data_IF_049863382312
#
_entry.id   IF_049863382312
#
_cell.length_a   1.000
_cell.length_b   1.000
_cell.length_c   1.000
_cell.angle_alpha   90.00
_cell.angle_beta   90.00
_cell.angle_gamma   90.00
#
_symmetry.space_group_name_H-M   'P 1'
#
loop_
_entity.id
_entity.type
_entity.pdbx_description
1 polymer ?
#
# COMPACT_ATOMS: atom_id res chain seq x y z
N UNK A 1 -0.38 1.98 -5.05
CA UNK A 1 0.11 0.49 -6.48
C UNK A 1 -1.17 0.85 -7.44
N UNK A 2 -0.08 0.35 -8.75
CA UNK A 2 -0.20 0.57 -9.78
C UNK A 2 -1.23 -1.04 -10.09
N UNK A 3 -2.04 -1.00 -10.57
CA UNK A 3 -3.20 -1.85 -10.83
C UNK A 3 -3.20 -2.09 -12.55
N UNK A 4 -2.02 -3.36 -12.64
CA UNK A 4 -1.66 -3.99 -14.32
C UNK A 4 -2.57 -5.27 -14.08
N UNK A 5 -4.05 -4.81 -15.16
CA UNK A 5 -4.91 -6.19 -15.09
C UNK A 5 -3.75 -7.50 -15.84
N UNK A 6 -3.02 -7.26 -16.56
CA UNK A 6 -2.29 -8.32 -16.77
C UNK A 6 -1.37 -9.11 -16.00
N UNK A 7 -0.64 -7.85 -14.97
CA UNK A 7 0.57 -8.55 -13.73
C UNK A 7 -0.11 -8.85 -12.83
N UNK A 8 -1.07 -7.87 -12.25
CA UNK A 8 -1.78 -7.90 -11.29
C UNK A 8 -3.28 -7.14 -11.25
N UNK A 9 -4.16 -8.59 -11.78
CA UNK A 9 -5.59 -8.57 -11.70
C UNK A 9 -6.25 -8.24 -10.79
N UNK A 10 -6.83 -7.21 -10.13
CA UNK A 10 -7.88 -6.62 -9.31
C UNK A 10 -8.59 -7.89 -9.28
N UNK A 11 -9.11 -8.67 -9.76
CA UNK A 11 -9.54 -9.64 -9.35
C UNK A 11 -9.37 -10.67 -8.36
N UNK A 12 -8.28 -10.70 -8.35
CA UNK A 12 -7.04 -11.50 -7.64
C UNK A 12 -6.60 -10.76 -6.07
N UNK A 13 -7.56 -10.92 -4.87
CA UNK A 13 -7.75 -10.14 -3.83
C UNK A 13 -5.93 -10.45 -3.10
N UNK A 14 -5.92 -11.55 -3.06
CA UNK A 14 -4.56 -11.76 -2.57
C UNK A 14 -3.43 -11.23 -3.32
N UNK A 15 -2.97 -10.92 -4.66
CA UNK A 15 -1.97 -10.56 -5.79
C UNK A 15 -2.16 -8.80 -5.65
N UNK A 16 -3.29 -7.97 -5.11
CA UNK A 16 -3.56 -6.68 -4.82
C UNK A 16 -3.26 -6.83 -3.39
N UNK A 17 -3.38 -7.49 -2.08
CA UNK A 17 -2.72 -7.42 -1.10
C UNK A 17 -1.08 -7.51 -0.73
N UNK A 18 -0.59 -8.07 -1.60
CA UNK A 18 0.66 -8.49 -1.60
C UNK A 18 1.46 -7.39 -2.11
N UNK A 19 0.88 -7.30 -3.05
CA UNK A 19 1.76 -5.53 -3.69
C UNK A 19 1.53 -4.32 -3.16
N UNK A 20 0.15 -4.11 -2.04
CA UNK A 20 -0.14 -3.17 -1.26
C UNK A 20 0.97 -3.18 -0.15
N UNK A 21 0.63 -4.30 0.56
CA UNK A 21 1.87 -4.50 1.54
C UNK A 21 3.34 -4.50 1.01
N UNK A 22 4.02 -5.13 0.10
CA UNK A 22 5.26 -4.67 -0.32
C UNK A 22 5.56 -3.48 -0.65
N UNK A 23 4.48 -2.80 -0.83
CA UNK A 23 4.92 -1.22 -0.91
C UNK A 23 4.78 -0.38 0.10
N UNK A 24 4.64 -0.70 1.52
CA UNK A 24 4.35 0.07 2.12
C UNK A 24 5.98 1.00 2.55
N UNK A 25 5.51 1.81 3.34
CA UNK A 25 6.92 2.71 3.37
C UNK A 25 6.27 3.60 4.79
N UNK A 26 7.37 4.05 5.21
CA UNK A 26 7.09 4.33 6.78
C UNK A 26 8.01 5.50 6.79
N UNK A 27 7.10 7.20 7.23
CA UNK A 27 7.45 8.33 7.20
C UNK A 27 8.98 8.72 7.90
N UNK A 28 8.90 7.77 9.11
CA UNK A 28 10.39 8.20 10.02
C UNK A 28 11.40 7.24 9.79
N UNK A 29 11.26 6.59 8.77
CA UNK A 29 12.34 5.42 8.27
C UNK A 29 12.86 6.43 6.92
N UNK A 30 14.34 7.64 7.15
CA UNK A 30 14.62 8.07 6.05
C UNK A 30 15.21 7.01 5.01
N UNK A 31 14.73 7.41 4.03
CA UNK A 31 15.82 7.20 2.35
C UNK A 31 15.78 5.37 2.20
N UNK A 32 15.24 4.82 1.70
CA UNK A 32 15.57 3.38 1.44
C UNK A 32 15.46 2.79 2.51
N UNK A 33 15.21 2.97 3.52
CA UNK A 33 14.50 1.82 4.35
C UNK A 33 13.58 0.64 3.55
N UNK A 34 14.04 -0.42 4.50
CA UNK A 34 13.30 -2.00 3.35
C UNK A 34 11.90 -1.55 3.31
N UNK A 35 11.23 -1.94 2.38
CA UNK A 35 9.46 -1.90 2.32
C UNK A 35 9.24 -2.85 2.37
N UNK A 36 7.77 -3.01 3.07
CA UNK A 36 7.18 -4.33 3.50
C UNK A 36 7.04 -3.91 5.02
N UNK A 37 6.44 -5.36 5.16
CA UNK A 37 5.72 -5.50 6.80
C UNK A 37 6.98 -5.78 8.16
N UNK A 38 8.14 -5.72 7.71
CA UNK A 38 9.03 -6.44 8.63
C UNK A 38 9.20 -5.15 9.74
N UNK A 39 9.52 -3.62 8.89
CA UNK A 39 9.91 -2.49 10.53
C UNK A 39 8.54 -2.36 11.46
N UNK A 40 6.99 -2.71 10.79
CA UNK A 40 6.26 -3.19 11.95
C UNK A 40 6.03 -3.54 12.75
N UNK A 41 6.48 -4.57 12.02
CA UNK A 41 6.22 -6.29 12.99
C UNK A 41 7.59 -5.85 14.24
N UNK A 42 8.73 -5.20 13.71
CA UNK A 42 10.06 -5.16 14.47
C UNK A 42 9.72 -4.19 15.58
N UNK A 43 8.70 -3.02 15.67
CA UNK A 43 7.78 -2.15 16.01
C UNK A 43 7.18 -2.80 16.99
N UNK A 44 6.64 -3.55 16.58
CA UNK A 44 5.27 -3.84 17.11
C UNK A 44 6.08 -4.84 18.25
N UNK A 45 6.55 -5.71 17.91
CA UNK A 45 7.11 -6.67 19.02
C UNK A 45 8.07 -6.21 20.28
N UNK A 46 8.72 -5.02 20.18
CA UNK A 46 9.34 -4.24 20.93
C UNK A 46 8.42 -3.20 21.73
N UNK A 47 7.32 -3.34 21.82
CA UNK A 47 6.30 -2.69 22.50
C UNK A 47 5.19 -3.64 23.18
N UNK A 48 5.36 -4.22 24.68
CA UNK A 48 4.44 -4.84 25.58
C UNK A 48 3.28 -4.80 25.27
N UNK A 49 2.75 -3.33 25.13
CA UNK A 49 1.06 -2.37 25.16
C UNK A 49 0.59 -3.08 23.85
N UNK A 50 1.64 -3.01 22.74
CA UNK A 50 1.35 -3.55 21.65
C UNK A 50 0.83 -4.87 21.78
N UNK A 51 2.00 -6.04 21.75
CA UNK A 51 2.01 -7.03 22.30
C UNK A 51 0.52 -7.52 23.19
N UNK A 52 0.28 -6.98 23.78
CA UNK A 52 -1.12 -7.46 24.64
C UNK A 52 -2.51 -7.11 23.98
N UNK A 53 -2.16 -5.68 23.24
CA UNK A 53 -3.25 -5.74 22.70
C UNK A 53 -3.43 -6.48 21.41
N UNK A 54 -2.50 -7.11 20.80
CA UNK A 54 -2.72 -7.76 19.90
C UNK A 54 -2.85 -9.17 20.03
N UNK A 55 -3.15 -10.02 21.70
CA UNK A 55 -2.72 -10.42 21.88
C UNK A 55 -1.49 -11.81 21.44
N UNK A 56 -0.58 -11.30 21.31
CA UNK A 56 1.01 -11.68 21.12
C UNK A 56 1.91 -12.19 21.99
N UNK A 57 1.53 -13.71 22.26
CA UNK A 57 2.13 -14.66 22.74
C UNK A 57 3.57 -14.95 22.88
N UNK A 58 3.68 -15.85 24.05
CA UNK A 58 5.34 -16.35 24.31
C UNK A 58 4.70 -18.09 24.52
N UNK A 59 5.41 -18.72 23.91
CA UNK A 59 5.58 -20.05 23.97
C UNK A 59 4.66 -20.66 23.55
N UNK A 60 4.43 -22.42 24.12
CA UNK A 60 3.01 -23.13 23.63
C UNK A 60 2.11 -22.53 24.27
N UNK A 61 0.71 -21.66 23.51
CA UNK A 61 -0.21 -21.66 23.91
C UNK A 61 -1.42 -22.80 24.06
N UNK A 62 -2.27 -23.13 25.16
CA UNK A 62 -3.27 -23.85 25.16
C UNK A 62 -4.16 -23.88 23.65
N UNK A 63 -4.39 -25.17 22.95
CA UNK A 63 -5.04 -25.55 21.54
C UNK A 63 -6.64 -25.11 21.38
N UNK A 64 -7.36 -24.67 22.67
CA UNK A 64 -8.87 -24.84 22.39
C UNK A 64 -9.22 -23.66 22.51
N UNK A 65 -8.36 -22.13 22.18
CA UNK A 65 -8.53 -20.86 22.53
C UNK A 65 -8.85 -20.20 20.60
N UNK A 66 -10.52 -20.52 20.61
CA UNK A 66 -10.92 -19.91 19.52
C UNK A 66 -11.04 -18.30 19.78
N UNK A 67 -10.37 -17.69 18.52
CA UNK A 67 -10.51 -15.76 17.96
C UNK A 67 -10.85 -15.10 19.51
N UNK A 68 -9.84 -15.15 20.69
CA UNK A 68 -9.41 -14.37 22.03
C UNK A 68 -10.34 -12.83 21.97
N UNK A 69 -10.35 -12.35 22.79
CA UNK A 69 -11.34 -11.04 22.53
C UNK A 69 -9.54 -10.27 21.84
N UNK A 70 -10.08 -9.42 21.30
CA UNK A 70 -8.47 -8.49 20.76
C UNK A 70 -7.56 -9.20 19.95
N UNK A 71 -7.88 -10.57 19.64
CA UNK A 71 -7.13 -11.45 18.60
C UNK A 71 -7.07 -10.81 17.37
N UNK A 72 -6.48 -10.99 16.81
CA UNK A 72 -6.55 -10.63 14.94
C UNK A 72 -5.82 -12.30 14.66
N UNK A 73 -6.93 -12.53 13.43
CA UNK A 73 -6.97 -14.45 13.43
C UNK A 73 -5.54 -14.17 12.64
N UNK A 74 -4.42 -13.47 11.60
CA UNK A 74 -3.36 -13.67 10.99
C UNK A 74 -2.18 -12.89 11.52
N UNK A 75 -2.65 -11.48 12.24
CA UNK A 75 -1.34 -11.06 12.81
C UNK A 75 -1.51 -11.33 14.01
N UNK A 76 -1.71 -11.70 15.02
CA UNK A 76 -1.50 -11.49 16.28
C UNK A 76 -0.64 -13.14 15.74
N UNK A 77 -0.99 -14.58 15.51
CA UNK A 77 -0.27 -15.33 15.13
C UNK A 77 0.91 -15.10 14.28
N UNK A 78 1.28 -14.05 13.67
CA UNK A 78 2.43 -13.58 12.83
C UNK A 78 3.31 -12.82 13.70
N UNK A 79 2.74 -12.16 14.54
CA UNK A 79 3.78 -11.18 15.24
C UNK A 79 4.14 -12.31 16.66
N UNK A 80 3.37 -13.39 17.00
CA UNK A 80 3.82 -13.94 17.80
C UNK A 80 4.83 -14.89 17.31
N UNK A 81 5.06 -15.58 16.33
CA UNK A 81 5.71 -16.27 15.50
C UNK A 81 7.12 -15.19 15.13
N UNK A 82 7.29 -14.01 15.03
CA UNK A 82 7.93 -13.15 14.45
C UNK A 82 8.92 -12.91 15.96
N UNK A 83 7.77 -12.63 17.00
CA UNK A 83 8.76 -12.28 17.99
C UNK A 83 9.68 -13.37 18.94
N UNK A 84 9.32 -14.49 18.50
CA UNK A 84 10.29 -15.83 19.01
C UNK A 84 11.40 -16.16 17.95
N UNK A 85 10.96 -15.31 16.39
CA UNK A 85 12.20 -15.51 15.74
C UNK A 85 13.47 -14.42 15.54
N UNK A 86 12.61 -13.36 16.24
CA UNK A 86 13.72 -12.04 16.49
C UNK A 86 14.12 -12.06 17.60
N UNK A 87 14.13 -12.81 18.81
CA UNK A 87 14.75 -13.18 19.90
C UNK A 87 16.36 -13.23 19.85
N UNK A 88 17.43 -12.67 21.07
CA UNK A 88 18.45 -12.80 20.94
C UNK A 88 18.82 -14.61 21.27
N UNK A 89 17.94 -15.60 21.97
CA UNK A 89 17.83 -16.69 21.76
C UNK A 89 17.16 -17.53 21.69
N UNK A 90 16.67 -17.49 20.23
CA UNK A 90 15.66 -18.16 19.24
C UNK A 90 16.85 -19.17 19.04
N UNK A 91 17.53 -19.34 18.57
CA UNK A 91 18.52 -20.66 18.10
C UNK A 91 18.19 -21.79 19.60
N UNK A 92 18.23 -21.20 20.89
CA UNK A 92 18.01 -22.03 22.18
C UNK A 92 16.35 -22.80 21.89
N UNK A 93 15.29 -21.94 21.37
CA UNK A 93 14.46 -22.16 21.22
C UNK A 93 13.83 -23.11 20.19
N UNK A 94 14.56 -23.27 19.11
CA UNK A 94 14.18 -24.02 18.46
C UNK A 94 14.12 -25.75 18.94
N UNK A 95 13.10 -26.52 18.50
CA UNK A 95 13.32 -27.47 18.93
C UNK A 95 14.36 -29.00 17.91
N UNK A 96 14.02 -29.97 18.12
CA UNK A 96 14.84 -30.91 17.31
C UNK A 96 14.68 -30.61 15.48
N UNK A 97 15.56 -30.67 14.86
CA UNK A 97 15.71 -30.05 13.47
C UNK A 97 16.85 -30.71 12.85
N UNK A 98 16.83 -30.75 11.73
CA UNK A 98 17.82 -31.64 10.62
C UNK A 98 18.36 -31.08 9.80
N UNK A 99 19.31 -30.21 10.26
CA UNK A 99 20.27 -29.24 9.79
C UNK A 99 20.40 -28.19 10.50
N UNK A 100 21.52 -27.24 10.35
CA UNK A 100 22.19 -26.23 10.94
C UNK A 100 20.70 -25.16 11.35
N UNK A 101 20.68 -24.76 12.79
CA UNK A 101 19.78 -23.64 13.65
C UNK A 101 19.77 -22.62 12.49
N UNK A 102 20.57 -21.76 12.29
CA UNK A 102 20.79 -20.68 11.51
C UNK A 102 19.78 -20.94 10.15
N UNK A 103 20.25 -21.45 9.81
CA UNK A 103 19.77 -21.80 8.55
C UNK A 103 17.98 -22.15 8.40
N UNK A 104 17.57 -22.82 9.26
CA UNK A 104 16.17 -22.82 9.73
C UNK A 104 15.80 -22.02 10.21
N UNK A 105 16.27 -20.89 10.78
CA UNK A 105 15.38 -19.70 11.51
C UNK A 105 15.14 -18.54 10.15
N UNK A 106 16.25 -19.08 9.08
CA UNK A 106 16.06 -17.57 8.19
C UNK A 106 15.34 -17.93 6.97
N UNK A 107 15.17 -19.43 7.02
CA UNK A 107 13.62 -20.01 6.17
C UNK A 107 12.40 -19.83 7.14
N UNK A 108 12.53 -20.18 8.24
CA UNK A 108 11.13 -19.69 8.95
C UNK A 108 10.61 -18.03 9.13
N UNK A 109 11.55 -17.32 8.94
CA UNK A 109 11.11 -15.69 8.63
C UNK A 109 10.69 -15.80 7.44
N UNK A 110 11.64 -16.37 6.18
CA UNK A 110 11.23 -16.08 5.21
C UNK A 110 9.86 -16.58 5.10
N UNK A 111 9.66 -17.96 5.19
CA UNK A 111 7.96 -18.08 5.50
C UNK A 111 6.87 -17.53 5.82
N UNK A 112 7.34 -16.94 7.39
CA UNK A 112 6.41 -15.91 7.65
C UNK A 112 6.10 -14.72 7.41
N UNK A 113 7.01 -14.18 6.01
CA UNK A 113 6.79 -13.02 5.66
C UNK A 113 5.98 -13.47 4.49
N UNK A 114 6.16 -14.38 3.80
CA UNK A 114 5.95 -14.81 2.80
C UNK A 114 4.37 -15.18 2.11
N UNK A 115 4.02 -15.70 3.68
CA UNK A 115 2.70 -15.83 4.36
C UNK A 115 1.57 -14.77 4.51
N UNK A 116 2.43 -14.23 5.25
CA UNK A 116 1.80 -12.65 5.95
C UNK A 116 1.30 -11.59 5.00
N UNK A 117 1.96 -11.41 3.99
CA UNK A 117 2.61 -10.82 2.73
C UNK A 117 1.50 -11.56 1.57
N UNK A 118 1.05 -12.17 1.82
CA UNK A 118 0.44 -13.01 0.78
C UNK A 118 0.80 -14.13 -0.83
N UNK A 119 1.89 -14.74 -0.37
CA UNK A 119 2.63 -15.55 -1.68
C UNK A 119 1.52 -16.46 -1.92
N UNK A 120 1.98 -16.51 -3.23
CA UNK A 120 0.26 -17.39 -3.78
C UNK A 120 0.85 -18.86 -3.50
N UNK A 121 1.73 -19.45 -2.76
CA UNK A 121 1.85 -21.05 -3.03
C UNK A 121 2.01 -21.21 -1.85
N UNK A 122 1.91 -20.95 -0.77
CA UNK A 122 2.06 -20.99 0.78
C UNK A 122 0.40 -21.52 1.51
N UNK A 123 0.60 -22.96 1.63
CA UNK A 123 -0.62 -23.67 2.35
C UNK A 123 -0.71 -23.65 3.69
N UNK A 124 -1.86 -24.30 3.84
CA UNK A 124 -1.68 -24.73 5.66
C UNK A 124 -0.70 -25.36 6.11
N UNK A 125 -0.27 -27.13 5.17
CA UNK A 125 0.62 -28.14 5.55
C UNK A 125 1.57 -27.30 5.60
N UNK A 126 2.36 -26.50 4.50
CA UNK A 126 3.32 -25.52 4.20
C UNK A 126 3.42 -24.92 5.92
N UNK A 127 2.99 -23.84 6.22
CA UNK A 127 2.82 -23.49 7.28
C UNK A 127 3.30 -24.08 8.64
N UNK A 128 1.92 -24.88 8.72
CA UNK A 128 2.26 -25.43 10.08
C UNK A 128 3.03 -26.55 10.63
N UNK A 129 3.92 -27.26 9.30
CA UNK A 129 4.79 -27.95 9.60
C UNK A 129 6.08 -27.25 9.79
N UNK A 130 6.40 -26.40 9.39
CA UNK A 130 7.82 -25.49 9.14
C UNK A 130 8.01 -24.79 10.60
N UNK A 131 6.75 -24.52 10.43
CA UNK A 131 7.21 -23.21 11.71
C UNK A 131 6.51 -24.30 13.75
N UNK A 132 6.02 -25.25 13.16
CA UNK A 132 6.14 -26.03 14.21
C UNK A 132 6.97 -26.21 15.40
N UNK A 133 8.12 -26.28 14.52
CA UNK A 133 9.44 -26.65 15.90
C UNK A 133 9.97 -25.11 16.36
N UNK A 134 9.06 -23.94 15.86
CA UNK A 134 9.28 -23.00 16.93
C UNK A 134 8.60 -23.04 17.75
N UNK A 135 8.49 -22.34 19.21
CA UNK A 135 7.95 -22.57 20.15
C UNK A 135 6.59 -21.33 20.48
N UNK A 136 5.90 -21.55 18.77
CA UNK A 136 4.76 -20.59 19.11
C UNK A 136 3.66 -20.84 19.78
N UNK A 137 3.19 -19.62 20.39
CA UNK A 137 2.29 -19.72 21.01
C UNK A 137 0.81 -20.00 20.91
N UNK A 138 0.76 -20.12 18.93
CA UNK A 138 -0.93 -20.18 17.98
C UNK A 138 -0.67 -21.90 17.53
N UNK A 139 -1.63 -22.62 17.97
CA UNK A 139 -1.65 -24.31 17.72
C UNK A 139 -1.83 -24.27 15.95
N UNK A 140 -2.42 -23.34 15.50
CA UNK A 140 -2.97 -23.56 14.01
C UNK A 140 -3.10 -22.26 13.70
N UNK A 141 -2.02 -22.41 11.70
CA UNK A 141 -1.86 -21.13 11.02
C UNK A 141 -3.06 -21.39 10.12
N UNK A 142 -3.58 -19.82 9.53
CA UNK A 142 -4.08 -20.33 8.14
C UNK A 142 -3.61 -19.94 7.25
N UNK A 143 -3.49 -20.64 6.40
CA UNK A 143 -2.93 -19.59 4.67
C UNK A 143 -4.04 -19.03 4.37
N UNK A 144 -3.48 -17.42 3.55
CA UNK A 144 -3.77 -16.39 2.56
C UNK A 144 -4.62 -17.38 1.65
N UNK A 145 -6.02 -17.54 1.25
CA UNK A 145 -6.63 -18.04 0.29
C UNK A 145 -6.60 -16.79 -1.13
N UNK A 146 -6.41 -17.25 -2.28
CA UNK A 146 -6.76 -16.77 -3.32
C UNK A 146 -7.83 -16.68 -4.21
N UNK A 147 -9.25 -16.92 -3.15
CA UNK A 147 -10.63 -17.33 -3.94
C UNK A 147 -11.25 -15.94 -3.95
N UNK A 148 -11.92 -15.80 -5.12
CA UNK A 148 -12.85 -14.27 -5.46
C UNK A 148 -13.57 -13.86 -4.17
N UNK A 149 -14.23 -15.01 -3.38
CA UNK A 149 -15.09 -14.93 -2.19
C UNK A 149 -14.69 -14.16 -1.16
N UNK A 150 -12.96 -14.19 -1.40
CA UNK A 150 -12.35 -13.57 0.39
C UNK A 150 -11.89 -12.50 0.44
N UNK A 151 -12.26 -11.72 -0.64
CA UNK A 151 -11.66 -10.15 -0.94
C UNK A 151 -12.07 -9.63 0.51
N UNK A 152 -12.79 -10.03 1.35
CA UNK A 152 -13.30 -9.41 2.72
C UNK A 152 -12.24 -10.14 3.62
N UNK A 153 -10.94 -11.19 3.70
CA UNK A 153 -9.72 -11.01 4.79
C UNK A 153 -8.86 -9.97 3.87
N UNK A 154 -8.92 -9.57 3.07
CA UNK A 154 -8.10 -8.74 2.60
C UNK A 154 -8.45 -7.40 3.33
N UNK A 155 -10.03 -7.31 2.87
CA UNK A 155 -10.14 -5.87 3.93
C UNK A 155 -9.88 -5.95 5.80
N UNK A 156 -9.83 -7.10 6.26
CA UNK A 156 -9.60 -7.39 7.55
C UNK A 156 -8.46 -6.98 7.77
N UNK A 157 -7.39 -7.87 7.15
CA UNK A 157 -6.05 -7.58 7.26
C UNK A 157 -5.14 -6.27 6.98
N UNK A 158 -6.02 -5.99 6.48
CA UNK A 158 -5.45 -4.12 5.50
C UNK A 158 -5.86 -3.11 7.12
N UNK A 159 -7.11 -3.30 7.08
CA UNK A 159 -7.99 -2.58 8.98
C UNK A 159 -7.05 -3.27 10.17
N UNK A 160 -6.69 -4.16 9.85
CA UNK A 160 -5.84 -5.31 11.32
C UNK A 160 -3.99 -3.86 11.08
N UNK A 161 -3.53 -4.79 9.96
CA UNK A 161 -2.34 -3.59 9.77
C UNK A 161 -2.38 -2.13 10.25
N UNK A 162 -3.76 -1.40 9.39
CA UNK A 162 -3.73 -0.31 9.81
C UNK A 162 -3.92 0.07 11.68
N UNK A 163 -4.94 -0.70 12.28
CA UNK A 163 -4.89 -0.98 13.36
C UNK A 163 -3.57 -0.96 14.66
N UNK A 164 -2.77 -2.05 13.97
CA UNK A 164 -1.23 -2.09 14.49
C UNK A 164 -0.16 -0.66 14.28
N UNK A 165 -0.62 -0.51 12.82
CA UNK A 165 0.03 0.59 12.73
C UNK A 165 -0.46 2.07 13.83
N UNK A 166 -1.09 1.88 13.56
CA UNK A 166 -1.72 3.51 15.09
C UNK A 166 -1.28 2.76 16.84
N UNK A 167 -1.63 1.38 16.73
CA UNK A 167 -0.64 0.93 18.12
C UNK A 167 0.84 1.43 18.17
N UNK A 168 1.59 1.30 17.33
CA UNK A 168 2.87 2.01 16.50
C UNK A 168 3.47 3.31 16.74
N UNK A 169 2.12 3.74 16.72
CA UNK A 169 2.60 5.18 17.13
C UNK A 169 2.44 6.15 15.45
N UNK A 170 2.07 5.31 14.65
CA UNK A 170 1.37 5.91 13.24
C UNK A 170 0.26 6.79 13.71
N UNK A 171 -0.36 7.50 12.34
CA UNK A 171 -1.56 7.58 12.23
C UNK A 171 -2.81 6.61 11.58
N UNK A 172 -2.44 5.95 11.11
CA UNK A 172 -2.75 4.78 10.60
C UNK A 172 -2.19 4.52 8.82
N UNK A 173 -2.75 3.91 8.15
CA UNK A 173 -2.59 3.38 6.55
C UNK A 173 -3.33 4.31 6.10
N UNK A 174 -2.23 4.47 4.92
CA UNK A 174 -2.83 5.21 3.65
C UNK A 174 -2.55 4.35 2.23
N UNK A 175 -3.93 3.74 1.88
CA UNK A 175 -3.56 3.33 0.58
C UNK A 175 -3.69 3.57 -0.42
N UNK A 176 -2.99 4.18 -1.94
CA UNK A 176 -3.50 4.72 -2.81
C UNK A 176 -3.53 3.67 -4.11
N UNK A 177 -4.30 3.78 -4.72
CA UNK A 177 -4.71 2.92 -5.91
C UNK A 177 -4.40 3.89 -6.99
N UNK A 178 -3.74 3.67 -8.02
CA UNK A 178 -3.68 4.67 -9.12
C UNK A 178 -4.31 3.76 -10.15
N UNK A 179 -4.15 4.34 -11.48
CA UNK A 179 -4.92 3.41 -12.40
C UNK A 179 -6.16 2.70 -12.52
N UNK A 180 -7.11 3.09 -11.33
CA UNK A 180 -7.96 2.27 -11.01
C UNK A 180 -9.03 1.68 -11.98
N UNK A 181 -9.29 2.10 -12.86
CA UNK A 181 -9.99 2.41 -14.42
C UNK A 181 -9.57 1.09 -15.31
N UNK A 182 -8.40 0.63 -14.95
CA UNK A 182 -7.88 -1.12 -15.48
C UNK A 182 -8.31 -1.59 -15.30
N UNK A 183 -9.68 -1.96 -14.35
CA UNK A 183 -10.43 -3.19 -14.23
C UNK A 183 -11.25 -2.84 -15.29
N UNK A 184 -11.61 -1.97 -16.17
CA UNK A 184 -12.88 -1.84 -17.21
C UNK A 184 -12.13 -2.91 -17.78
N UNK A 185 -10.84 -3.01 -18.42
CA UNK A 185 -9.67 -3.64 -19.09
C UNK A 185 -10.56 -5.21 -18.90
N UNK A 186 -10.88 -5.91 -17.65
CA UNK A 186 -11.27 -7.10 -18.06
C UNK A 186 -12.27 -7.66 -18.44
N UNK A 187 -12.08 -9.14 -18.71
CA UNK A 187 -13.40 -9.34 -18.85
C UNK A 187 -14.33 -9.50 -18.10
N UNK A 188 -15.75 -9.35 -18.34
CA UNK A 188 -17.12 -8.89 -17.47
C UNK A 188 -17.41 -9.40 -15.88
N UNK A 189 -16.90 -11.18 -16.35
CA UNK A 189 -16.46 -12.13 -15.02
C UNK A 189 -15.44 -11.26 -13.73
N UNK A 190 -14.44 -10.88 -14.71
CA UNK A 190 -13.43 -10.21 -13.74
C UNK A 190 -13.49 -9.10 -13.04
N UNK A 191 -14.63 -8.22 -14.41
CA UNK A 191 -14.71 -6.96 -13.80
C UNK A 191 -15.66 -7.37 -12.08
N UNK A 192 -16.33 -8.22 -12.11
CA UNK A 192 -17.12 -8.27 -10.78
C UNK A 192 -16.95 -9.00 -9.88
N UNK A 193 -15.75 -9.65 -9.82
CA UNK A 193 -14.46 -9.92 -8.83
C UNK A 193 -13.47 -8.68 -8.43
N UNK A 194 -13.77 -7.77 -9.64
CA UNK A 194 -12.57 -6.70 -9.03
C UNK A 194 -13.57 -5.62 -7.87
N UNK A 195 -14.80 -5.41 -8.26
CA UNK A 195 -16.19 -5.08 -7.36
C UNK A 195 -15.82 -5.37 -6.00
N UNK A 196 -15.78 -6.83 -5.86
CA UNK A 196 -15.48 -7.17 -4.14
C UNK A 196 -14.29 -6.31 -3.77
N UNK A 197 -13.19 -6.17 -4.10
CA UNK A 197 -11.90 -5.72 -4.15
C UNK A 197 -11.82 -4.63 -3.16
N UNK A 198 -12.52 -3.78 -4.34
CA UNK A 198 -12.69 -2.37 -3.74
C UNK A 198 -13.98 -2.17 -3.00
N UNK A 199 -15.08 -2.69 -3.17
CA UNK A 199 -15.62 -2.97 -2.39
C UNK A 199 -15.20 -3.31 -0.75
N UNK A 200 -14.57 -4.35 -0.51
CA UNK A 200 -14.16 -4.65 0.57
C UNK A 200 -12.74 -3.73 1.12
N UNK A 201 -11.98 -2.87 0.18
CA UNK A 201 -10.88 -2.08 0.64
C UNK A 201 -12.03 -0.88 0.91
N UNK A 202 -12.98 -0.76 0.55
CA UNK A 202 -13.61 0.43 0.98
C UNK A 202 -14.50 0.33 1.82
N UNK A 203 -14.96 -0.65 2.81
CA UNK A 203 -16.20 -1.02 3.43
C UNK A 203 -14.61 -1.12 5.02
N UNK A 204 -13.41 -1.76 4.59
CA UNK A 204 -12.74 -1.76 5.73
C UNK A 204 -11.55 -0.33 6.08
N UNK A 205 -11.80 0.39 5.20
CA UNK A 205 -11.84 2.08 5.22
C UNK A 205 -12.75 2.70 5.91
N UNK A 206 -14.32 3.05 5.71
CA UNK A 206 -14.92 3.82 6.18
C UNK A 206 -16.34 2.82 6.88
N UNK A 207 -15.96 1.51 6.83
CA UNK A 207 -17.45 1.13 7.77
C UNK A 207 -18.51 1.30 6.60
N UNK A 208 -19.05 0.19 7.17
CA UNK A 208 -21.11 0.18 6.91
C UNK A 208 -21.90 1.36 6.67
N UNK A 209 -21.55 2.45 7.68
CA UNK A 209 -22.52 3.34 7.17
C UNK A 209 -21.28 4.42 6.49
N UNK A 210 -20.34 3.86 5.94
CA UNK A 210 -19.29 5.13 5.22
C UNK A 210 -19.62 4.04 3.45
N UNK A 211 -20.04 3.37 3.41
CA UNK A 211 -20.01 2.75 1.61
C UNK A 211 -21.25 2.72 1.33
N UNK A 212 -21.83 2.89 0.03
CA UNK A 212 -23.52 2.78 -0.78
C UNK A 212 -23.97 1.74 -0.81
N UNK A 213 -23.56 0.44 -0.20
CA UNK A 213 -23.75 -0.37 -0.35
C UNK A 213 -23.92 -1.27 1.08
N UNK A 214 -25.01 -2.00 1.00
CA UNK A 214 -25.18 -3.35 2.47
C UNK A 214 -23.70 -4.28 2.41
N UNK A 215 -23.74 -4.31 4.09
CA UNK A 215 -22.45 -5.62 4.41
C UNK A 215 -23.20 -6.72 3.29
N UNK A 216 -24.31 -7.15 3.19
CA UNK A 216 -24.43 -8.27 2.55
C UNK A 216 -23.92 -8.95 0.66
N UNK A 217 -23.01 -7.49 0.36
CA UNK A 217 -22.61 -7.57 -0.82
C UNK A 217 -21.43 -7.61 -0.58
N UNK A 218 -20.64 -8.15 0.53
CA UNK A 218 -19.44 -8.56 1.07
C UNK A 218 -19.70 -9.69 1.39
N UNK A 219 -20.71 -10.57 1.36
CA UNK A 219 -20.68 -12.05 1.82
C UNK A 219 -20.33 -13.11 0.90
N UNK A 220 -18.99 -13.60 1.15
CA UNK A 220 -18.94 -14.86 0.27
C UNK A 220 -20.14 -15.79 0.16
N UNK A 221 -20.09 -16.59 -0.66
CA UNK A 221 -20.82 -17.76 -1.03
C UNK A 221 -20.25 -18.55 -0.85
N UNK A 222 -19.00 -18.78 0.41
CA UNK A 222 -18.36 -20.19 0.76
C UNK A 222 -17.61 -19.99 1.98
N UNK A 223 -16.85 -20.36 2.11
CA UNK A 223 -15.83 -20.53 3.01
C UNK A 223 -15.89 -21.55 4.36
N UNK A 224 -14.78 -21.94 5.17
CA UNK A 224 -14.20 -22.78 5.93
C UNK A 224 -14.14 -22.58 7.23
N UNK A 225 -14.96 -23.04 7.89
CA UNK A 225 -14.41 -23.02 9.85
C UNK A 225 -14.06 -21.73 10.06
N UNK A 226 -13.34 -21.30 11.21
CA UNK A 226 -12.95 -19.83 11.67
C UNK A 226 -13.14 -18.67 10.90
N UNK A 227 -12.80 -19.16 9.03
CA UNK A 227 -12.50 -17.97 8.47
C UNK A 227 -13.77 -17.37 7.88
N UNK A 228 -14.80 -17.99 8.11
CA UNK A 228 -16.15 -17.48 7.83
C UNK A 228 -16.83 -16.35 9.00
N UNK A 229 -16.38 -16.42 10.05
CA UNK A 229 -16.76 -15.59 10.97
C UNK A 229 -15.91 -14.41 11.03
N UNK A 230 -15.16 -14.07 10.64
CA UNK A 230 -14.38 -13.38 10.22
C UNK A 230 -15.29 -12.10 10.11
N UNK A 231 -14.72 -10.60 10.79
CA UNK A 231 -15.23 -9.61 10.07
C UNK A 231 -14.80 -8.82 9.18
N UNK A 232 -15.52 -8.19 8.34
CA UNK A 232 -14.69 -7.81 7.01
C UNK A 232 -14.03 -6.33 7.39
N UNK A 233 -14.08 -5.92 8.42
CA UNK A 233 -13.17 -5.15 9.06
C UNK A 233 -12.78 -5.43 10.56
N UNK A 234 -11.71 -5.05 10.68
CA UNK A 234 -10.72 -5.14 12.74
C UNK A 234 -10.64 -4.22 13.08
N UNK A 235 -11.93 -3.84 14.22
CA UNK A 235 -12.06 -2.80 15.08
C UNK A 235 -12.90 -1.50 13.85
N UNK A 236 -13.08 -0.89 15.14
CA UNK A 236 -14.43 0.34 14.86
C UNK A 236 -13.91 1.50 13.96
N UNK A 237 -12.52 2.00 14.07
CA UNK A 237 -11.73 2.83 13.80
C UNK A 237 -10.27 2.45 13.82
N UNK A 238 -10.22 1.63 12.17
CA UNK A 238 -8.42 0.92 12.07
C UNK A 238 -7.55 2.37 11.92
N UNK A 239 -8.13 3.70 11.11
CA UNK A 239 -7.69 4.69 10.32
C UNK A 239 -6.97 4.47 8.84
N UNK A 240 -7.59 3.32 8.29
CA UNK A 240 -7.19 3.13 7.06
C UNK A 240 -7.80 4.20 6.16
N UNK A 241 -7.15 4.34 5.15
CA UNK A 241 -7.55 5.62 4.22
C UNK A 241 -7.56 4.96 2.83
N UNK A 242 -8.44 4.89 2.19
CA UNK A 242 -8.42 4.20 0.65
C UNK A 242 -8.77 5.61 -0.44
N UNK A 243 -7.64 5.75 -1.62
CA UNK A 243 -7.88 6.73 -2.38
C UNK A 243 -7.98 5.59 -3.89
N UNK A 244 -8.86 6.15 -4.44
CA UNK A 244 -8.65 5.48 -5.91
C UNK A 244 -8.40 6.79 -6.77
N UNK A 245 -7.06 6.87 -7.21
CA UNK A 245 -7.11 7.79 -8.69
C UNK A 245 -7.62 6.90 -10.24
N UNK A 246 -7.93 7.56 -11.05
CA UNK A 246 -9.09 7.11 -11.87
C UNK A 246 -8.74 8.18 -13.18
N UNK A 247 -8.87 8.09 -14.17
CA UNK A 247 -9.50 8.41 -15.33
C UNK A 247 -10.96 8.33 -15.78
N UNK A 248 -11.80 9.48 -16.07
CA UNK A 248 -13.19 9.24 -16.21
C UNK A 248 -13.39 8.30 -17.43
N UNK A 249 -13.77 7.28 -17.01
CA UNK A 249 -14.27 6.50 -18.34
C UNK A 249 -15.90 5.50 -17.44
N UNK A 250 -16.67 5.50 -18.55
CA UNK A 250 -17.98 4.79 -18.27
C UNK A 250 -18.00 4.37 -17.14
N UNK A 251 -17.62 3.05 -17.40
CA UNK A 251 -17.73 1.68 -16.52
C UNK A 251 -16.67 1.70 -15.50
N UNK A 252 -15.94 2.70 -15.24
CA UNK A 252 -14.75 2.84 -14.13
C UNK A 252 -15.77 3.63 -13.09
N UNK A 253 -16.01 4.83 -13.32
CA UNK A 253 -17.15 5.26 -12.41
C UNK A 253 -18.46 4.53 -11.99
N UNK A 254 -19.17 4.26 -12.69
CA UNK A 254 -19.88 3.47 -12.56
C UNK A 254 -19.67 2.10 -11.04
N UNK A 255 -18.36 1.82 -11.72
CA UNK A 255 -17.73 0.69 -10.28
C UNK A 255 -17.24 1.69 -8.96
N UNK A 256 -16.93 2.85 -9.20
CA UNK A 256 -16.13 3.73 -8.16
C UNK A 256 -17.58 4.22 -7.42
N UNK A 257 -18.49 4.74 -8.44
CA UNK A 257 -20.00 4.97 -7.21
C UNK A 257 -20.84 3.83 -6.93
N UNK A 258 -20.17 2.49 -6.92
CA UNK A 258 -20.92 0.93 -6.56
C UNK A 258 -19.84 1.18 -5.19
N UNK A 259 -19.05 1.62 -5.34
CA UNK A 259 -18.02 1.07 -3.83
C UNK A 259 -17.53 2.67 -3.26
N UNK A 260 -17.72 3.84 -3.53
CA UNK A 260 -17.40 4.91 -2.59
C UNK A 260 -18.85 6.03 -2.84
N UNK A 261 -19.29 6.62 -1.79
CA UNK A 261 -20.09 7.38 -1.13
C UNK A 261 -19.72 8.98 -2.72
N UNK A 262 -20.78 8.97 -2.99
CA UNK A 262 -20.74 9.81 -4.30
C UNK A 262 -20.21 11.06 -3.40
N UNK A 263 -20.64 11.96 -2.70
CA UNK A 263 -20.08 12.83 -1.79
C UNK A 263 -18.53 12.59 -0.73
N UNK A 264 -17.97 11.33 -1.93
CA UNK A 264 -16.29 11.30 -1.67
C UNK A 264 -15.45 11.09 -2.60
N UNK A 265 -16.32 11.30 -4.03
CA UNK A 265 -15.90 11.49 -5.31
C UNK A 265 -15.63 13.04 -5.93
N UNK A 266 -14.29 13.01 -6.25
CA UNK A 266 -14.34 14.56 -6.55
C UNK A 266 -13.25 14.27 -8.20
N UNK A 267 -14.22 15.30 -8.84
CA UNK A 267 -13.36 15.91 -10.23
C UNK A 267 -12.54 16.97 -9.81
N UNK A 268 -11.29 16.20 -11.12
CA UNK A 268 -9.68 17.00 -11.07
C UNK A 268 -10.56 17.90 -12.37
N UNK A 269 -10.67 19.08 -11.69
CA UNK A 269 -10.43 20.19 -13.02
C UNK A 269 -9.16 20.28 -14.11
N UNK A 270 -9.36 20.16 -15.15
CA UNK A 270 -8.00 20.61 -16.06
C UNK A 270 -7.58 21.49 -15.61
N UNK A 271 -6.10 21.92 -15.74
CA UNK A 271 -5.09 23.13 -15.32
C UNK A 271 -5.54 24.39 -16.25
N UNK A 272 -5.78 25.27 -15.53
CA UNK A 272 -5.17 26.80 -16.26
C UNK A 272 -4.16 27.23 -16.34
N UNK A 273 -4.22 28.43 -16.25
CA UNK A 273 -2.53 28.92 -16.64
C UNK A 273 -2.32 28.96 -15.59
N UNK A 274 -3.26 29.90 -14.68
CA UNK A 274 -2.33 29.99 -13.10
C UNK A 274 -2.27 28.91 -12.21
N UNK A 275 -2.85 27.71 -12.66
CA UNK A 275 -2.56 26.78 -11.85
C UNK A 275 -1.11 25.97 -12.63
N UNK A 276 -0.58 26.03 -13.80
CA UNK A 276 0.89 25.67 -14.28
C UNK A 276 1.86 27.06 -13.64
N UNK A 277 1.49 28.39 -13.30
CA UNK A 277 2.21 29.17 -12.95
C UNK A 277 2.56 28.83 -11.44
N UNK A 278 1.50 28.16 -10.88
CA UNK A 278 1.77 27.88 -9.48
C UNK A 278 2.36 26.32 -9.27
N UNK A 279 2.34 25.00 -9.95
CA UNK A 279 3.11 24.35 -10.30
C UNK A 279 4.25 24.72 -10.92
N UNK A 280 4.79 25.24 -11.79
CA UNK A 280 5.65 25.62 -11.64
C UNK A 280 6.91 26.39 -9.91
N UNK A 281 6.31 27.33 -9.97
CA UNK A 281 6.61 27.86 -8.17
C UNK A 281 7.11 26.01 -7.41
N UNK A 282 5.63 25.45 -7.42
CA UNK A 282 6.06 24.58 -6.24
C UNK A 282 7.32 23.11 -6.82
N UNK A 283 7.73 22.89 -7.90
CA UNK A 283 8.40 22.12 -8.57
C UNK A 283 9.79 22.87 -8.32
N UNK A 284 9.57 24.24 -8.61
CA UNK A 284 11.01 25.30 -8.10
C UNK A 284 11.82 24.76 -6.48
N UNK A 285 10.47 25.04 -5.44
CA UNK A 285 10.60 24.60 -4.16
C UNK A 285 11.23 23.76 -4.12
N UNK A 286 10.17 22.71 -4.60
CA UNK A 286 11.03 20.82 -4.11
C UNK A 286 12.05 20.55 -4.73
N UNK A 287 12.47 21.73 -6.22
CA UNK A 287 13.61 20.65 -6.47
C UNK A 287 15.27 21.38 -5.70
N UNK A 288 14.96 22.71 -5.14
CA UNK A 288 15.72 23.36 -4.18
C UNK A 288 15.70 22.43 -2.81
N UNK A 289 14.83 22.04 -2.58
CA UNK A 289 14.93 21.71 -1.27
C UNK A 289 15.46 20.01 -1.88
N UNK A 290 15.27 19.66 -2.79
CA UNK A 290 16.10 18.53 -2.88
C UNK A 290 17.85 18.14 -3.16
N UNK A 291 18.04 19.54 -3.47
CA UNK A 291 19.11 19.77 -4.07
C UNK A 291 19.76 21.26 -2.95
N UNK A 292 19.75 20.91 -1.78
CA UNK A 292 20.36 22.48 -0.73
C UNK A 292 21.79 23.02 -0.99
N UNK A 293 22.53 22.29 -1.62
CA UNK A 293 23.75 22.80 -2.30
C UNK A 293 23.80 23.18 -3.35
N UNK A 294 22.89 23.21 -3.73
CA UNK A 294 22.33 24.80 -5.31
C UNK A 294 21.54 25.97 -4.56
N UNK A 295 21.71 27.49 -4.47
CA UNK A 295 21.08 28.20 -4.38
C UNK A 295 20.12 28.81 -5.53
N UNK A 296 19.06 28.67 -5.54
CA UNK A 296 18.15 28.64 -6.81
C UNK A 296 17.76 30.27 -6.45
N UNK A 297 18.03 30.91 -7.11
CA UNK A 297 17.32 32.83 -7.33
C UNK A 297 16.28 33.30 -7.80
N UNK A 298 15.11 33.98 -7.16
CA UNK A 298 14.10 34.25 -7.59
C UNK A 298 14.27 34.79 -8.83
N UNK A 299 15.10 35.61 -9.72
CA UNK A 299 15.26 35.57 -10.97
C UNK A 299 15.35 34.09 -12.05
N UNK A 300 15.70 32.98 -11.44
CA UNK A 300 15.64 31.38 -11.97
C UNK A 300 14.01 30.98 -11.85
N UNK A 301 13.50 31.28 -10.81
CA UNK A 301 12.12 30.64 -10.45
C UNK A 301 11.13 31.50 -11.74
N UNK A 302 11.49 32.91 -11.51
CA UNK A 302 10.72 33.50 -12.41
C UNK A 302 11.01 33.55 -13.86
N UNK A 303 11.76 33.90 -14.28
CA UNK A 303 12.28 32.86 -15.86
C UNK A 303 11.50 31.53 -16.00
N UNK A 304 11.88 30.37 -15.04
CA UNK A 304 11.32 28.92 -15.35
C UNK A 304 9.68 28.98 -15.59
N UNK A 305 9.12 29.99 -14.32
CA UNK A 305 7.77 30.17 -14.40
C UNK A 305 7.42 30.86 -16.12
N UNK A 306 7.90 32.20 -16.66
CA UNK A 306 7.89 32.40 -17.83
C UNK A 306 8.00 31.71 -18.95
N UNK A 307 8.87 30.69 -18.90
CA UNK A 307 9.34 30.04 -20.06
C UNK A 307 8.10 28.73 -20.14
N UNK A 308 7.65 28.58 -18.98
CA UNK A 308 6.40 27.56 -19.32
C UNK A 308 5.08 28.01 -20.08
N UNK A 309 4.97 29.08 -19.17
CA UNK A 309 3.84 29.97 -20.02
C UNK A 309 4.59 30.27 -21.23
N UNK A 310 5.49 30.33 -22.11
CA UNK A 310 5.82 30.58 -23.41
C UNK A 310 5.72 28.81 -24.50
N UNK A 311 6.12 28.07 -23.83
CA UNK A 311 5.90 26.54 -24.12
C UNK A 311 4.41 26.22 -24.28
N UNK A 312 3.75 26.56 -23.30
CA UNK A 312 2.23 26.33 -23.13
C UNK A 312 1.67 27.14 -23.88
N UNK A 313 1.90 28.09 -24.38
CA UNK A 313 1.06 29.36 -25.34
C UNK A 313 1.63 28.58 -26.87
N UNK A 314 2.48 27.96 -27.21
CA UNK A 314 3.03 27.51 -28.23
C UNK A 314 2.50 26.57 -28.77
N UNK A 315 1.71 25.50 -27.67
CA UNK A 315 1.34 24.32 -27.27
C UNK A 315 2.41 23.22 -27.54
N UNK A 316 3.28 23.26 -27.01
CA UNK A 316 4.54 22.20 -26.87
C UNK A 316 4.47 21.48 -25.52
N UNK A 317 3.60 22.53 -24.06
CA UNK A 317 3.35 21.84 -23.05
C UNK A 317 1.72 21.64 -23.12
N UNK A 318 1.15 20.40 -22.98
CA UNK A 318 -0.45 20.32 -22.56
C UNK A 318 -0.56 19.92 -21.80
N UNK A 319 0.16 19.45 -20.72
CA UNK A 319 -0.31 18.75 -19.53
C UNK A 319 0.22 18.83 -18.24
N UNK A 320 0.38 18.68 -17.05
CA UNK A 320 0.68 18.93 -15.97
C UNK A 320 2.33 18.08 -16.00
N UNK A 321 2.02 16.99 -16.74
CA UNK A 321 3.09 15.78 -16.64
C UNK A 321 3.88 16.34 -17.39
N UNK A 322 3.75 16.99 -18.75
CA UNK A 322 4.43 17.70 -19.57
C UNK A 322 5.24 18.95 -18.76
N UNK A 323 4.83 19.53 -18.43
CA UNK A 323 5.12 21.02 -17.73
C UNK A 323 6.69 20.35 -16.30
N UNK A 324 5.91 19.83 -15.70
CA UNK A 324 6.86 19.21 -14.71
C UNK A 324 7.98 18.43 -15.30
N UNK A 325 7.90 17.65 -16.19
CA UNK A 325 9.16 17.34 -17.01
C UNK A 325 10.07 18.38 -17.68
N UNK A 326 9.77 19.57 -17.77
CA UNK A 326 10.15 20.38 -18.57
C UNK A 326 10.78 21.17 -17.72
N UNK A 327 9.81 21.77 -16.69
CA UNK A 327 10.76 22.16 -15.36
C UNK A 327 12.11 21.94 -14.97
N UNK A 328 11.98 20.26 -14.42
CA UNK A 328 13.43 19.50 -13.94
C UNK A 328 14.59 19.53 -14.77
N UNK A 329 14.14 19.42 -16.03
CA UNK A 329 14.83 19.25 -17.53
C UNK A 329 15.77 20.64 -17.08
N UNK A 330 14.67 21.70 -17.41
CA UNK A 330 15.52 23.49 -17.51
C UNK A 330 16.04 23.57 -16.24
N UNK A 331 15.63 23.09 -14.60
CA UNK A 331 16.76 23.15 -13.63
C UNK A 331 17.78 22.54 -13.84
N UNK A 332 17.92 20.87 -14.60
CA UNK A 332 18.92 20.35 -14.16
C UNK A 332 19.99 21.09 -15.27
N UNK A 333 19.65 21.54 -15.99
CA UNK A 333 20.39 22.12 -17.12
C UNK A 333 21.17 23.58 -16.45
N UNK A 334 20.32 24.45 -15.78
CA UNK A 334 20.76 25.24 -15.16
C UNK A 334 21.69 25.07 -13.74
N UNK A 335 21.25 23.69 -13.40
CA UNK A 335 22.23 23.67 -12.16
C UNK A 335 23.69 23.05 -12.97
N UNK A 336 23.65 21.98 -13.87
CA UNK A 336 24.69 21.43 -14.02
C UNK A 336 26.07 21.88 -15.10
N UNK A 337 24.88 22.80 -15.89
CA UNK A 337 25.04 23.54 -17.12
C UNK A 337 25.24 25.23 -17.43
N UNK A 338 25.11 25.93 -16.37
CA UNK A 338 25.03 27.14 -16.11
C UNK A 338 25.49 28.10 -17.21
N UNK A 339 26.13 27.75 -17.40
CA UNK A 339 27.04 28.69 -19.12
C UNK A 339 26.49 28.29 -20.39
N UNK A 340 25.08 27.27 -20.32
CA UNK A 340 24.87 26.95 -21.13
C UNK A 340 22.93 27.22 -21.31
N UNK A 341 22.62 27.39 -20.26
CA UNK A 341 21.31 28.02 -20.11
C UNK A 341 20.58 28.71 -21.05
N UNK A 342 21.51 29.81 -21.36
CA UNK A 342 21.13 31.03 -22.14
C UNK A 342 21.18 30.07 -23.74
N UNK A 343 21.61 29.70 -24.07
CA UNK A 343 20.93 28.88 -25.48
C UNK A 343 20.11 27.93 -25.38
N UNK A 344 19.75 27.32 -24.53
CA UNK A 344 18.40 26.19 -23.91
C UNK A 344 17.19 26.79 -24.38
N UNK A 345 17.10 28.32 -23.44
CA UNK A 345 16.50 29.40 -23.61
C UNK A 345 16.15 29.88 -24.75
N UNK A 346 16.88 30.41 -25.21
CA UNK A 346 16.55 30.61 -26.99
C UNK A 346 16.12 30.03 -27.67
N UNK A 347 16.94 28.74 -28.11
CA UNK A 347 16.16 27.83 -28.54
C UNK A 347 14.52 27.30 -27.92
N UNK A 348 14.29 27.66 -27.15
CA UNK A 348 12.47 27.42 -26.70
C UNK A 348 12.09 28.98 -27.29
N UNK A 349 12.72 30.15 -27.23
CA UNK A 349 11.96 30.80 -27.65
C UNK A 349 12.08 30.74 -29.40
N UNK A 350 12.68 30.40 -30.01
CA UNK A 350 12.56 30.10 -31.02
C UNK A 350 11.63 28.53 -32.21
N UNK A 351 11.26 28.21 -30.63
CA UNK A 351 10.02 27.36 -31.15
C UNK A 351 9.21 27.74 -31.93
N UNK A 352 8.57 27.08 -33.03
CA UNK A 352 7.22 27.43 -33.30
C UNK A 352 5.81 26.99 -33.38
N UNK A 353 4.77 27.90 -33.26
CA UNK A 353 3.67 26.71 -32.74
C UNK A 353 3.32 26.16 -33.47
N UNK A 354 2.50 25.18 -33.09
CA UNK A 354 1.61 23.84 -33.61
C UNK A 354 0.37 24.05 -33.29
#
# INVERSE_FOLDING_TARGET
VVLDPRETPPSHPKRVYRQLVQSLRYPDIRRRGEPGLKPLFQRAVADEEVCERFDVRRGKGDRDERLAEGMHLYLSPALSYFRELDADDAAERVGDIDGPVDGYLEEAEQLLFDWIEGHPTISNTDLNDKLSNIQGAYPWLYSLMDFRPWARIYGYLLSGLSTLAKACGYSGLAVFVDEAERFSLLSSENRDFARYVFKALSYAAVGNQGVPFPRSQLADLGGWGVQKELPPRYGDDPGLYAVYAMTPHEEGIDTLYDCVPAGKISDLRPFDDRDFAELASKVCDFYASAHPDWEMSEKTVTRVTSLVEDVRNKGHVRSPREAMKFIVELLDVARHYPDRIGEVVRGIEHLTVY
#
